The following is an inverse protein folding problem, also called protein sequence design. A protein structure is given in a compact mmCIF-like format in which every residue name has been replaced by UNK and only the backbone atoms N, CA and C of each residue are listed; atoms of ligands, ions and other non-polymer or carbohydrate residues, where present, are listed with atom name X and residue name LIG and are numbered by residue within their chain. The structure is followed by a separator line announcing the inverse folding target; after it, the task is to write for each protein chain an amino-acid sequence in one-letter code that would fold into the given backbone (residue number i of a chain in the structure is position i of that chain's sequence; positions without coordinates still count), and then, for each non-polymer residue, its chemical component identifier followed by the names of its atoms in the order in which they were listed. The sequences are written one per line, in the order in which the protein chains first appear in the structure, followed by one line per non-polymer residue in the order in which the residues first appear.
data_IF_663460947100
#
_entry.id   IF_663460947100
#
_cell.length_a   1.000
_cell.length_b   1.000
_cell.length_c   1.000
_cell.angle_alpha   90.00
_cell.angle_beta   90.00
_cell.angle_gamma   90.00
#
_symmetry.space_group_name_H-M   'P 1'
#
loop_
_entity.id
_entity.type
_entity.pdbx_description
1 polymer ?
#
# COMPACT_ATOMS: atom_id res chain seq x y z
N UNK A 1 -12.25 19.18 -28.95
CA UNK A 1 -12.28 17.79 -27.68
C UNK A 1 -12.68 19.06 -26.33
N UNK A 2 -13.93 19.38 -25.89
CA UNK A 2 -14.77 20.28 -24.76
C UNK A 2 -13.59 20.11 -23.74
N UNK A 3 -13.06 20.57 -22.71
CA UNK A 3 -13.04 20.19 -21.55
C UNK A 3 -14.16 20.54 -20.80
N UNK A 4 -14.49 19.75 -19.83
CA UNK A 4 -15.54 19.22 -19.26
C UNK A 4 -15.46 20.56 -17.88
N UNK A 5 -16.49 20.55 -17.39
CA UNK A 5 -16.30 21.45 -16.47
C UNK A 5 -15.22 21.27 -14.91
N UNK A 6 -15.13 20.09 -14.96
CA UNK A 6 -14.44 19.67 -13.93
C UNK A 6 -13.14 19.97 -14.21
N UNK A 7 -12.51 19.70 -15.38
CA UNK A 7 -11.40 20.14 -15.87
C UNK A 7 -10.97 22.17 -15.80
N UNK A 8 -11.76 22.73 -15.56
CA UNK A 8 -12.01 24.00 -15.18
C UNK A 8 -11.74 24.29 -14.14
N UNK A 9 -12.27 23.83 -12.85
CA UNK A 9 -12.02 23.89 -11.51
C UNK A 9 -10.23 23.15 -11.63
N UNK A 10 -10.12 22.15 -11.97
CA UNK A 10 -8.84 21.52 -11.50
C UNK A 10 -7.47 22.56 -12.49
N UNK A 11 -8.01 23.18 -13.25
CA UNK A 11 -6.85 24.37 -13.85
C UNK A 11 -7.16 25.47 -13.29
N UNK A 12 -7.74 25.81 -12.62
CA UNK A 12 -8.14 27.31 -11.51
C UNK A 12 -7.73 27.15 -10.52
N UNK A 13 -7.78 25.96 -9.44
CA UNK A 13 -7.23 25.71 -8.38
C UNK A 13 -5.75 25.20 -8.63
N UNK A 14 -5.38 24.72 -9.55
CA UNK A 14 -3.83 24.67 -10.00
C UNK A 14 -2.80 25.53 -10.13
N UNK A 15 -3.44 26.68 -10.91
CA UNK A 15 -2.85 28.12 -11.40
C UNK A 15 -3.02 28.80 -9.60
N UNK A 16 -3.86 29.47 -9.20
CA UNK A 16 -4.22 29.79 -7.81
C UNK A 16 -3.11 28.74 -6.97
N UNK A 17 -3.13 27.84 -6.66
CA UNK A 17 -1.95 27.11 -5.86
C UNK A 17 -0.58 27.39 -6.27
N UNK A 18 -0.19 27.30 -7.74
CA UNK A 18 1.04 27.18 -8.23
C UNK A 18 1.64 28.97 -7.86
N UNK A 19 -0.09 30.01 -8.42
CA UNK A 19 0.93 31.60 -7.88
C UNK A 19 1.09 32.00 -6.44
N UNK A 20 0.26 30.45 -4.97
CA UNK A 20 0.73 30.71 -4.14
C UNK A 20 2.12 30.54 -3.73
N UNK A 21 2.53 29.45 -4.28
CA UNK A 21 3.90 28.69 -4.32
C UNK A 21 4.93 29.27 -4.75
N UNK A 22 4.81 30.31 -5.78
CA UNK A 22 5.63 31.06 -6.14
C UNK A 22 6.31 31.93 -5.14
N UNK A 23 7.67 32.32 -5.05
CA UNK A 23 8.25 32.67 -4.28
C UNK A 23 8.85 32.50 -3.37
N UNK A 24 8.01 31.48 -2.69
CA UNK A 24 8.32 31.10 -1.50
C UNK A 24 9.78 30.07 -1.46
N UNK A 25 10.08 30.02 0.09
CA UNK A 25 11.41 29.25 0.19
C UNK A 25 10.80 27.41 -0.15
N UNK A 26 11.72 26.55 0.82
CA UNK A 26 11.98 24.97 0.08
C UNK A 26 10.72 24.75 0.79
N UNK A 27 10.50 23.35 -0.32
CA UNK A 27 9.24 22.96 -0.50
C UNK A 27 9.43 21.02 0.15
N UNK A 28 8.57 21.12 0.92
CA UNK A 28 8.80 19.58 1.46
C UNK A 28 7.07 18.63 1.10
N UNK A 29 7.38 18.06 0.45
CA UNK A 29 5.94 16.89 -0.07
C UNK A 29 6.32 15.46 1.13
N UNK A 30 5.46 15.19 1.91
CA UNK A 30 5.12 14.45 2.99
C UNK A 30 4.47 13.39 2.16
N UNK A 31 4.52 11.89 2.48
CA UNK A 31 3.85 11.00 1.65
C UNK A 31 4.01 10.05 2.95
N UNK A 32 2.91 8.79 3.09
CA UNK A 32 2.12 8.18 4.31
C UNK A 32 3.66 7.24 4.17
N UNK A 33 3.53 6.71 5.82
CA UNK A 33 4.68 5.70 6.18
C UNK A 33 4.54 4.28 5.32
N UNK A 34 5.58 3.33 4.59
CA UNK A 34 5.72 3.04 3.79
C UNK A 34 5.30 2.84 2.17
N UNK A 35 5.83 3.87 2.03
CA UNK A 35 5.81 4.28 0.11
C UNK A 35 4.86 2.93 -0.81
N UNK A 36 3.84 3.14 -1.11
CA UNK A 36 3.42 2.78 -2.44
C UNK A 36 3.14 3.22 -3.53
N UNK A 37 3.19 2.71 -4.94
CA UNK A 37 3.37 2.93 -6.23
C UNK A 37 2.31 4.44 -5.95
N UNK A 38 1.31 4.46 -5.62
CA UNK A 38 0.58 5.81 -5.69
C UNK A 38 1.28 7.03 -5.19
N UNK A 39 1.32 6.78 -3.55
CA UNK A 39 2.19 7.85 -3.30
C UNK A 39 3.66 8.10 -3.79
N UNK A 40 4.64 7.01 -3.97
CA UNK A 40 5.80 7.85 -4.75
C UNK A 40 5.54 8.33 -6.10
N UNK A 41 4.82 8.20 -6.79
CA UNK A 41 4.09 8.28 -8.14
C UNK A 41 3.30 9.73 -7.95
N UNK A 42 2.84 9.80 -7.19
CA UNK A 42 2.42 11.29 -6.75
C UNK A 42 3.19 12.38 -6.45
N UNK A 43 3.72 12.01 -5.36
CA UNK A 43 5.22 12.85 -4.58
C UNK A 43 6.53 13.01 -6.30
N UNK A 44 6.50 12.71 -7.37
CA UNK A 44 7.51 12.83 -8.47
C UNK A 44 6.60 13.90 -9.46
N UNK A 45 5.43 13.56 -9.35
CA UNK A 45 4.62 14.01 -10.40
C UNK A 45 4.23 15.51 -10.26
N UNK A 46 4.23 15.46 -8.24
CA UNK A 46 4.31 17.17 -7.95
C UNK A 46 5.26 17.91 -8.18
N UNK A 47 6.42 16.75 -7.51
CA UNK A 47 7.91 18.04 -7.45
C UNK A 47 8.06 18.21 -9.39
N UNK A 48 7.66 17.28 -10.17
CA UNK A 48 7.91 17.82 -11.32
C UNK A 48 7.14 19.00 -11.89
N UNK A 49 6.12 18.89 -11.57
CA UNK A 49 4.97 20.42 -11.51
C UNK A 49 5.53 21.81 -10.90
N UNK A 50 6.18 21.67 -9.92
CA UNK A 50 6.74 22.76 -9.11
C UNK A 50 7.99 22.77 -10.02
N UNK A 51 8.75 21.59 -10.48
CA UNK A 51 10.12 22.49 -11.76
C UNK A 51 9.82 22.99 -12.60
N UNK A 52 8.53 22.72 -13.65
CA UNK A 52 8.13 22.87 -14.78
C UNK A 52 7.13 24.30 -14.51
N UNK A 53 6.50 24.67 -13.68
CA UNK A 53 6.31 25.62 -13.29
C UNK A 53 6.38 27.17 -12.55
N UNK A 54 7.19 26.87 -11.84
CA UNK A 54 7.40 27.43 -10.29
C UNK A 54 8.98 27.58 -10.18
N UNK A 55 9.93 26.75 -10.87
CA UNK A 55 10.91 26.90 -11.40
C UNK A 55 12.03 26.41 -9.47
N UNK A 56 11.05 25.21 -8.82
CA UNK A 56 11.35 24.79 -7.61
C UNK A 56 11.38 23.60 -7.43
N UNK A 57 12.62 23.22 -6.60
CA UNK A 57 12.83 21.67 -6.37
C UNK A 57 11.58 21.38 -4.96
N UNK A 58 11.22 19.84 -4.85
CA UNK A 58 10.73 20.15 -3.64
C UNK A 58 11.11 18.98 -3.24
N UNK A 59 11.51 18.78 -1.83
CA UNK A 59 12.08 17.29 -1.15
C UNK A 59 11.10 16.59 -0.90
N UNK A 60 10.94 15.12 -1.29
CA UNK A 60 9.77 13.94 -0.85
C UNK A 60 10.60 13.27 0.33
N UNK A 61 9.81 13.36 1.48
CA UNK A 61 9.94 12.79 2.58
C UNK A 61 8.65 11.86 2.74
N UNK A 62 9.32 10.26 3.36
CA UNK A 62 8.86 9.22 3.83
C UNK A 62 9.49 8.82 4.90
N UNK A 63 8.57 7.68 5.52
CA UNK A 63 9.08 7.03 6.98
C UNK A 63 8.88 5.39 6.83
N UNK A 64 8.91 4.47 7.65
CA UNK A 64 9.06 3.33 7.48
C UNK A 64 10.01 2.33 6.87
N UNK A 65 9.47 1.60 5.60
CA UNK A 65 10.12 0.68 4.87
C UNK A 65 9.60 0.71 3.03
N UNK A 66 9.93 0.62 2.54
CA UNK A 66 9.54 0.44 1.01
C UNK A 66 10.01 -0.90 0.83
N UNK A 67 8.59 -1.21 1.34
CA UNK A 67 8.40 -2.98 1.44
C UNK A 67 8.36 -3.96 0.46
N UNK A 68 7.33 -3.43 -0.13
CA UNK A 68 7.09 -4.74 -1.62
C UNK A 68 8.46 -4.68 -2.80
N UNK A 69 9.12 -5.68 -3.31
CA UNK A 69 10.29 -5.62 -4.11
C UNK A 69 9.84 -4.80 -5.62
N UNK A 70 8.47 -4.76 -5.53
CA UNK A 70 7.99 -3.87 -7.06
C UNK A 70 7.93 -2.46 -6.17
N UNK A 71 7.62 -2.31 -5.04
CA UNK A 71 7.84 -0.80 -4.88
C UNK A 71 9.19 -0.58 -4.68
N UNK A 72 10.14 -1.03 -4.28
CA UNK A 72 11.73 -1.08 -4.11
C UNK A 72 12.13 -0.66 -5.63
N UNK A 73 11.84 -1.53 -6.46
CA UNK A 73 12.03 -1.60 -7.88
C UNK A 73 11.62 -0.28 -8.70
N UNK A 74 10.62 0.27 -8.01
CA UNK A 74 9.97 1.12 -8.85
C UNK A 74 10.89 2.31 -8.53
N UNK A 75 11.23 3.06 -7.13
CA UNK A 75 11.94 3.68 -6.47
C UNK A 75 13.50 4.03 -7.36
N UNK A 76 14.28 2.88 -7.11
CA UNK A 76 15.30 2.61 -7.43
C UNK A 76 15.32 2.80 -9.29
N UNK A 77 14.58 2.36 -9.95
CA UNK A 77 14.69 2.28 -11.79
C UNK A 77 13.98 3.52 -12.49
N UNK A 78 13.27 4.51 -11.36
CA UNK A 78 12.70 5.81 -11.69
C UNK A 78 13.46 6.61 -10.87
N UNK A 79 14.59 6.31 -10.31
CA UNK A 79 15.43 7.48 -9.31
C UNK A 79 14.78 8.07 -8.86
N UNK A 80 13.72 7.65 -8.18
CA UNK A 80 13.00 8.68 -7.19
C UNK A 80 13.90 9.36 -6.12
N UNK A 81 13.72 10.18 -5.80
CA UNK A 81 15.05 11.05 -4.67
C UNK A 81 14.13 11.39 -3.12
N UNK A 82 13.58 9.92 -2.53
CA UNK A 82 13.21 10.08 -1.72
C UNK A 82 13.99 10.25 0.03
N UNK A 83 13.88 11.27 0.71
CA UNK A 83 14.36 11.47 2.32
C UNK A 83 13.67 10.65 3.65
N UNK A 84 14.72 10.18 4.07
CA UNK A 84 13.87 9.18 5.18
C UNK A 84 13.40 10.78 5.90
N UNK A 85 12.31 11.09 6.77
CA UNK A 85 11.99 11.62 7.43
C UNK A 85 12.75 12.30 8.71
N UNK A 86 13.26 10.79 8.98
CA UNK A 86 14.63 11.49 10.05
C UNK A 86 15.64 12.66 10.33
N UNK A 87 15.70 12.81 8.38
CA UNK A 87 16.99 13.57 8.16
C UNK A 87 16.06 14.78 8.09
N UNK A 88 14.92 15.20 7.98
CA UNK A 88 14.78 16.66 7.79
C UNK A 88 14.33 17.44 8.81
N UNK A 89 14.96 18.44 8.77
CA UNK A 89 14.66 20.30 8.79
C UNK A 89 13.69 20.64 9.06
N UNK A 90 12.48 20.38 9.39
CA UNK A 90 11.33 20.71 8.91
C UNK A 90 11.15 22.41 9.30
N UNK A 91 12.40 23.17 9.90
CA UNK A 91 11.98 24.37 9.92
C UNK A 91 12.78 25.51 8.71
N UNK A 92 13.02 24.77 8.04
CA UNK A 92 14.08 24.80 6.43
C UNK A 92 12.98 25.31 5.89
N UNK A 93 11.77 24.32 5.65
CA UNK A 93 10.58 24.18 4.88
C UNK A 93 9.41 25.19 4.76
N UNK A 94 9.36 26.06 3.70
CA UNK A 94 7.99 27.17 3.85
C UNK A 94 6.99 26.71 3.32
N UNK A 95 6.97 25.70 2.74
CA UNK A 95 5.62 24.88 1.97
C UNK A 95 5.75 23.13 2.25
N UNK A 96 4.73 23.15 3.11
CA UNK A 96 4.57 21.32 3.08
C UNK A 96 3.37 20.61 2.37
N UNK A 97 3.48 20.11 1.71
CA UNK A 97 2.80 19.06 0.74
C UNK A 97 2.42 18.00 1.47
N UNK A 98 1.33 17.08 1.29
CA UNK A 98 1.21 16.28 1.86
C UNK A 98 0.24 15.52 0.86
N UNK A 99 0.74 14.30 0.32
CA UNK A 99 -0.13 13.31 -0.51
C UNK A 99 -0.18 11.98 -0.21
N UNK A 100 -1.84 11.50 -0.84
CA UNK A 100 -1.83 10.15 -0.58
C UNK A 100 -2.18 9.71 1.29
N UNK A 101 -2.49 11.04 2.01
CA UNK A 101 -2.66 10.69 3.30
C UNK A 101 -2.82 12.12 3.50
N UNK A 102 -3.16 11.85 4.85
CA UNK A 102 -3.86 13.35 5.25
C UNK A 102 -3.43 13.62 6.78
N UNK A 103 -3.70 14.55 7.56
CA UNK A 103 -3.10 15.18 8.77
C UNK A 103 -4.03 14.47 10.02
N UNK A 104 -3.27 13.14 10.96
CA UNK A 104 -3.49 12.66 12.04
C UNK A 104 -4.52 11.39 11.40
N UNK A 105 -4.22 10.92 10.14
CA UNK A 105 -4.66 9.42 9.98
C UNK A 105 -3.51 8.09 10.42
N UNK A 106 -2.44 8.62 11.71
CA UNK A 106 -1.40 8.15 12.14
C UNK A 106 -0.89 7.26 10.93
N UNK A 107 -0.77 7.21 9.62
CA UNK A 107 -0.21 6.66 8.59
C UNK A 107 1.01 7.67 8.14
N UNK A 108 1.73 9.03 8.57
CA UNK A 108 2.25 9.10 8.30
C UNK A 108 2.78 10.07 9.27
N UNK A 109 4.35 10.29 9.53
CA UNK A 109 5.12 10.90 11.15
C UNK A 109 5.47 12.25 10.17
N UNK A 110 4.62 12.79 10.02
CA UNK A 110 4.55 14.24 9.56
C UNK A 110 4.46 15.24 11.86
N UNK A 111 5.35 15.74 12.20
CA UNK A 111 4.89 16.25 13.73
C UNK A 111 4.12 16.94 13.71
N UNK A 112 3.10 16.77 14.74
CA UNK A 112 1.79 17.07 15.05
C UNK A 112 1.52 18.72 15.12
N UNK A 113 2.68 19.03 15.61
CA UNK A 113 2.79 20.63 15.56
C UNK A 113 2.96 21.42 13.97
N UNK A 114 3.41 20.91 13.21
CA UNK A 114 3.58 20.91 11.47
C UNK A 114 2.44 21.02 11.01
N UNK A 115 2.38 22.50 10.37
CA UNK A 115 0.85 22.21 9.41
C UNK A 115 1.09 21.99 8.52
N UNK A 116 0.10 21.48 7.50
CA UNK A 116 0.28 20.89 5.83
C UNK A 116 -0.58 22.18 5.07
N UNK A 117 0.18 22.91 4.02
CA UNK A 117 -0.06 23.50 3.08
C UNK A 117 -1.10 23.04 1.82
N UNK A 118 -0.78 22.28 1.19
CA UNK A 118 -1.08 21.78 0.19
C UNK A 118 -1.27 20.15 0.50
N UNK A 119 -2.23 19.88 0.04
CA UNK A 119 -3.12 18.48 0.88
C UNK A 119 -3.48 17.78 -0.53
N UNK A 120 -3.40 17.00 -1.28
CA UNK A 120 -4.16 16.13 -2.48
C UNK A 120 -4.22 14.61 -2.13
N UNK A 121 -5.37 13.84 -2.12
CA UNK A 121 -5.68 12.71 -1.56
C UNK A 121 -6.98 11.66 -2.20
N UNK A 122 -7.13 10.66 -2.21
CA UNK A 122 -8.41 10.22 -2.87
C UNK A 122 -8.86 9.43 -1.75
N UNK A 123 -8.49 9.67 -0.37
CA UNK A 123 -9.33 8.83 0.66
C UNK A 123 -10.41 9.56 1.37
N UNK A 124 -11.25 9.39 1.67
CA UNK A 124 -12.30 9.87 2.65
C UNK A 124 -11.59 11.23 3.31
N UNK A 125 -12.50 12.21 3.21
CA UNK A 125 -11.94 13.54 3.70
C UNK A 125 -12.06 13.72 5.40
N UNK A 126 -10.89 13.60 6.25
CA UNK A 126 -10.68 14.11 7.23
C UNK A 126 -10.96 15.43 7.94
N UNK A 127 -11.26 15.71 9.14
CA UNK A 127 -11.95 17.59 9.93
C UNK A 127 -10.36 17.69 9.74
N UNK A 128 -8.83 16.96 10.33
CA UNK A 128 -7.94 17.66 10.24
C UNK A 128 -7.39 18.49 9.15
N UNK A 129 -7.88 17.82 7.89
CA UNK A 129 -7.89 18.21 6.73
C UNK A 129 -8.63 19.84 5.65
N UNK A 130 -9.22 20.29 7.22
CA UNK A 130 -10.12 21.27 6.32
C UNK A 130 -9.15 22.88 6.93
N UNK A 131 -8.10 22.66 8.08
CA UNK A 131 -7.53 23.00 8.23
C UNK A 131 -6.07 23.48 7.18
N UNK A 132 -5.94 22.82 6.25
CA UNK A 132 -5.16 22.87 5.28
C UNK A 132 -4.99 23.90 4.28
N UNK A 133 -4.34 24.87 3.96
CA UNK A 133 -4.38 26.10 2.82
C UNK A 133 -5.28 25.65 1.44
N UNK A 134 -4.84 24.44 0.58
CA UNK A 134 -5.15 23.86 -0.67
C UNK A 134 -5.68 22.44 -0.49
N UNK A 135 -6.94 22.03 -0.63
CA UNK A 135 -6.91 20.49 -0.08
C UNK A 135 -8.03 20.59 -1.64
N UNK A 136 -7.38 19.65 -1.77
CA UNK A 136 -8.29 18.60 -3.31
C UNK A 136 -8.27 17.15 -2.71
N UNK A 137 -9.35 16.93 -2.19
CA UNK A 137 -9.84 15.19 -1.71
C UNK A 137 -10.91 14.84 -2.99
N UNK A 138 -10.83 13.92 -3.34
CA UNK A 138 -11.64 13.06 -4.21
C UNK A 138 -11.62 11.75 -3.85
N UNK A 139 -12.85 11.51 -3.95
CA UNK A 139 -13.42 10.01 -2.93
C UNK A 139 -13.77 9.42 -4.02
N UNK A 140 -14.29 10.13 -5.26
CA UNK A 140 -14.86 9.29 -6.70
C UNK A 140 -13.04 8.95 -7.08
N UNK A 141 -11.90 9.18 -6.95
CA UNK A 141 -10.74 8.90 -7.72
C UNK A 141 -10.27 7.03 -7.23
N UNK A 142 -10.04 6.43 -7.93
CA UNK A 142 -8.97 5.21 -6.89
C UNK A 142 -8.13 5.23 -6.90
N UNK A 143 -6.90 6.50 -7.37
CA UNK A 143 -6.35 6.96 -6.95
C UNK A 143 -5.57 8.17 -7.35
N UNK A 144 -4.31 8.71 -6.23
CA UNK A 144 -4.28 9.92 -5.91
C UNK A 144 -3.45 10.60 -7.31
N UNK A 145 -2.63 9.79 -7.91
CA UNK A 145 -1.89 9.83 -8.96
C UNK A 145 -2.79 9.81 -10.18
N UNK A 146 -3.73 9.96 -10.18
CA UNK A 146 -4.58 9.81 -11.69
C UNK A 146 -4.95 11.57 -11.34
N UNK A 147 -5.40 12.13 -9.94
CA UNK A 147 -5.43 13.75 -9.56
C UNK A 147 -4.12 14.77 -10.14
N UNK A 148 -3.25 13.67 -9.38
CA UNK A 148 -1.67 14.70 -10.62
C UNK A 148 -1.64 14.78 -11.63
N UNK A 149 -1.97 13.29 -12.80
CA UNK A 149 -2.05 13.59 -13.56
C UNK A 149 -2.52 14.42 -14.36
N UNK A 150 -4.36 14.76 -13.76
CA UNK A 150 -4.76 15.56 -14.30
C UNK A 150 -4.20 17.46 -13.69
N UNK A 151 -2.94 17.47 -12.77
CA UNK A 151 -2.30 18.69 -12.61
C UNK A 151 -1.68 18.88 -13.67
N UNK A 152 -0.89 17.64 -14.22
CA UNK A 152 0.02 17.97 -15.13
C UNK A 152 -0.36 18.61 -16.27
N UNK A 153 -1.71 17.43 -16.92
CA UNK A 153 -2.65 17.88 -18.30
C UNK A 153 -2.91 19.18 -18.79
N UNK A 154 -3.89 19.80 -17.20
CA UNK A 154 -4.29 21.56 -17.31
C UNK A 154 -3.42 22.32 -17.46
N UNK A 155 -2.41 22.22 -17.12
CA UNK A 155 -1.15 22.72 -16.46
C UNK A 155 -0.19 23.03 -18.22
N UNK A 156 -0.64 21.98 -18.56
CA UNK A 156 0.46 21.63 -20.16
C UNK A 156 1.49 21.52 -20.01
N UNK A 157 1.54 20.18 -19.09
CA UNK A 157 3.53 20.05 -18.51
C UNK A 157 3.37 18.53 -18.85
N UNK A 158 4.70 18.71 -19.99
CA UNK A 158 5.10 17.44 -20.90
C UNK A 158 5.42 16.48 -19.81
N UNK A 159 4.79 14.90 -19.81
CA UNK A 159 5.32 13.71 -19.39
C UNK A 159 6.58 12.94 -19.53
N UNK A 160 7.57 13.14 -19.49
CA UNK A 160 8.47 12.34 -19.86
C UNK A 160 8.46 11.34 -19.58
N UNK A 161 8.72 10.14 -20.07
CA UNK A 161 8.90 8.31 -20.24
C UNK A 161 8.78 7.98 -19.02
N UNK A 162 9.52 8.60 -18.11
CA UNK A 162 9.68 7.51 -16.73
C UNK A 162 8.97 8.14 -15.71
N UNK A 163 8.31 9.95 -15.95
CA UNK A 163 6.77 9.99 -15.16
C UNK A 163 5.53 9.49 -15.98
N UNK A 164 5.23 9.49 -17.08
CA UNK A 164 4.15 8.26 -17.51
C UNK A 164 4.64 6.70 -16.98
N UNK A 165 5.76 6.36 -16.70
CA UNK A 165 5.34 5.08 -16.51
C UNK A 165 5.27 4.72 -14.89
N UNK A 166 5.86 5.84 -13.98
CA UNK A 166 5.35 5.77 -12.97
C UNK A 166 3.50 6.06 -12.40
N UNK A 167 3.18 7.18 -13.08
CA UNK A 167 1.97 7.00 -12.71
C UNK A 167 0.85 6.12 -13.38
N UNK A 168 1.18 5.19 -14.78
CA UNK A 168 0.67 4.31 -15.01
C UNK A 168 0.94 3.28 -14.48
N UNK A 169 1.70 2.82 -13.67
CA UNK A 169 2.13 2.04 -12.76
C UNK A 169 1.04 2.07 -11.45
N UNK A 170 1.48 3.23 -11.01
CA UNK A 170 0.51 3.52 -9.62
C UNK A 170 -1.35 3.57 -9.91
N UNK A 171 -1.60 3.86 -11.25
CA UNK A 171 -2.92 3.23 -11.33
C UNK A 171 -3.08 1.72 -11.55
N UNK A 172 -2.23 1.35 -12.45
CA UNK A 172 -2.38 -0.14 -12.55
C UNK A 172 -2.41 -1.41 -11.00
N UNK A 173 -1.52 -0.67 -10.24
CA UNK A 173 -1.00 -1.67 -9.21
C UNK A 173 -2.19 -1.25 -7.82
N UNK A 174 -2.66 -0.11 -7.97
CA UNK A 174 -4.08 0.23 -7.08
C UNK A 174 -4.80 -0.67 -7.10
N UNK A 175 -5.34 -0.02 -8.93
CA UNK A 175 -6.68 -0.25 -9.28
C UNK A 175 -6.62 -2.42 -9.51
N UNK A 176 -5.51 -2.43 -9.78
CA UNK A 176 -5.45 -4.34 -9.93
C UNK A 176 -5.84 -4.28 -11.53
N UNK A 177 -5.01 -3.52 -12.28
CA UNK A 177 -5.60 -3.56 -13.75
C UNK A 177 -6.83 -2.91 -14.17
N UNK A 178 -7.39 -2.23 -13.57
CA UNK A 178 -8.53 -1.70 -13.35
C UNK A 178 -9.63 -2.25 -12.99
N UNK A 179 -9.24 -3.30 -12.03
CA UNK A 179 -10.42 -4.55 -11.62
C UNK A 179 -11.11 -3.96 -10.37
N UNK A 180 -10.35 -3.20 -9.63
CA UNK A 180 -10.75 -2.53 -8.57
C UNK A 180 -11.08 -1.20 -8.91
N UNK A 181 -12.10 -0.74 -7.87
CA UNK A 181 -12.19 0.80 -7.08
C UNK A 181 -11.72 2.21 -8.03
N UNK A 182 -12.01 1.55 -9.67
CA UNK A 182 -11.79 2.26 -10.49
C UNK A 182 -12.66 3.04 -11.10
N UNK A 183 -12.70 4.46 -11.29
CA UNK A 183 -13.46 5.40 -11.80
C UNK A 183 -13.11 5.76 -13.43
N UNK A 184 -13.80 6.31 -14.01
CA UNK A 184 -13.86 6.95 -15.33
C UNK A 184 -12.37 8.20 -15.37
N UNK A 185 -12.31 8.57 -14.70
CA UNK A 185 -11.02 9.34 -14.95
C UNK A 185 -9.67 8.18 -14.63
N UNK A 186 -9.48 7.07 -13.84
CA UNK A 186 -8.48 6.14 -13.34
C UNK A 186 -8.38 5.44 -14.79
N UNK A 187 -9.34 5.11 -15.40
CA UNK A 187 -9.74 4.48 -17.13
C UNK A 187 -9.03 5.08 -17.99
N UNK A 188 -9.44 6.67 -17.96
CA UNK A 188 -8.76 7.34 -19.06
C UNK A 188 -7.42 8.09 -18.86
N UNK A 189 -6.93 8.18 -17.88
CA UNK A 189 -5.07 8.45 -17.64
C UNK A 189 -4.79 6.96 -17.58
N UNK A 190 -5.07 5.92 -17.62
CA UNK A 190 -4.73 4.89 -17.65
C UNK A 190 -4.22 4.59 -19.53
N UNK A 191 -5.52 3.93 -20.02
CA UNK A 191 -5.50 4.65 -21.51
C UNK A 191 -3.98 4.79 -21.63
N UNK A 192 -4.34 6.74 -21.45
CA UNK A 192 -3.33 7.40 -21.96
C UNK A 192 -1.85 7.45 -21.63
N UNK A 193 -1.96 7.17 -20.32
CA UNK A 193 -0.57 6.82 -19.63
C UNK A 193 0.29 5.43 -20.44
N UNK A 194 -0.91 4.34 -20.69
CA UNK A 194 -0.27 3.22 -21.36
C UNK A 194 0.93 3.45 -22.49
N UNK A 195 0.49 4.40 -23.36
CA UNK A 195 1.13 4.95 -24.42
C UNK A 195 1.97 5.34 -24.50
N UNK A 196 2.33 6.68 -23.71
CA UNK A 196 3.40 6.91 -22.71
C UNK A 196 4.31 6.33 -22.20
N UNK A 197 4.46 5.32 -21.43
CA UNK A 197 5.24 4.71 -20.74
C UNK A 197 5.91 3.57 -21.30
N UNK A 198 7.31 3.61 -20.53
CA UNK A 198 8.06 2.50 -21.04
C UNK A 198 7.86 1.07 -20.81
N UNK A 199 7.63 0.14 -21.65
CA UNK A 199 7.06 -1.22 -21.43
C UNK A 199 7.97 -2.18 -20.56
N UNK A 200 9.43 -1.75 -21.05
CA UNK A 200 10.66 -2.56 -20.23
C UNK A 200 10.94 -2.01 -19.01
N UNK A 201 11.04 -1.24 -18.79
CA UNK A 201 11.52 -0.51 -17.11
C UNK A 201 9.60 -0.72 -16.27
N UNK A 202 8.69 -0.52 -17.01
CA UNK A 202 7.01 -1.57 -16.64
C UNK A 202 7.98 -3.11 -16.27
N UNK A 203 7.96 -3.42 -17.56
CA UNK A 203 8.22 -4.96 -16.97
C UNK A 203 9.65 -5.38 -15.41
N UNK A 204 10.76 -4.46 -15.42
CA UNK A 204 11.54 -4.67 -14.74
C UNK A 204 11.09 -4.33 -13.14
N UNK A 205 10.31 -3.45 -13.35
CA UNK A 205 9.44 -2.76 -12.23
C UNK A 205 8.75 -3.91 -11.19
N UNK A 206 7.61 -4.35 -12.24
CA UNK A 206 7.05 -5.88 -12.13
C UNK A 206 7.70 -6.84 -11.85
N UNK A 207 8.81 -7.26 -11.91
CA UNK A 207 9.31 -8.24 -12.38
C UNK A 207 11.19 -8.22 -11.64
N UNK A 208 11.10 -7.95 -10.40
CA UNK A 208 12.09 -7.49 -10.01
C UNK A 208 12.60 -8.74 -9.65
N UNK A 209 14.38 -8.98 -9.78
CA UNK A 209 14.67 -10.40 -9.54
C UNK A 209 15.05 -10.54 -7.55
N UNK A 210 14.75 -11.68 -6.93
CA UNK A 210 14.17 -11.58 -5.38
C UNK A 210 15.37 -11.91 -5.00
N UNK A 211 15.82 -12.20 -3.83
CA UNK A 211 16.75 -12.51 -3.16
C UNK A 211 16.70 -14.28 -2.49
N UNK A 212 17.75 -15.12 -2.42
CA UNK A 212 17.04 -16.57 -1.78
C UNK A 212 16.35 -16.10 -0.77
N UNK A 213 16.25 -15.64 0.22
CA UNK A 213 15.80 -15.52 1.36
C UNK A 213 14.20 -15.32 1.38
N UNK A 214 13.55 -14.60 -0.02
CA UNK A 214 12.54 -14.43 -0.03
C UNK A 214 11.60 -15.75 -0.47
N UNK A 215 12.55 -16.74 -1.18
CA UNK A 215 11.97 -17.92 -1.85
C UNK A 215 12.35 -19.23 -0.45
N UNK A 216 13.23 -19.06 0.81
CA UNK A 216 13.07 -19.64 1.57
C UNK A 216 11.81 -19.31 2.47
N UNK A 217 11.54 -18.06 2.91
CA UNK A 217 10.21 -17.79 3.00
C UNK A 217 8.91 -18.17 2.87
N UNK A 218 8.82 -18.09 1.44
CA UNK A 218 7.68 -18.98 1.02
C UNK A 218 7.44 -19.88 1.17
N UNK A 219 8.79 -20.63 0.81
CA UNK A 219 8.45 -22.18 1.45
C UNK A 219 8.55 -22.31 2.65
N UNK A 220 8.72 -21.69 3.51
CA UNK A 220 7.94 -21.39 5.03
C UNK A 220 7.05 -21.17 5.51
N UNK A 221 6.26 -20.47 4.44
CA UNK A 221 4.71 -20.13 4.73
C UNK A 221 4.26 -21.05 4.19
N UNK A 222 4.53 -22.47 3.34
CA UNK A 222 3.82 -23.26 2.50
C UNK A 222 3.46 -24.38 3.73
N UNK A 223 4.81 -24.55 4.11
CA UNK A 223 5.11 -25.57 5.15
C UNK A 223 4.24 -25.39 6.75
N UNK A 224 4.06 -24.21 6.92
CA UNK A 224 3.33 -24.03 8.10
C UNK A 224 1.89 -23.70 8.00
N UNK A 225 1.52 -23.71 6.56
CA UNK A 225 -0.28 -23.53 6.70
C UNK A 225 -0.51 -24.62 7.52
N UNK A 226 -2.00 -24.16 8.19
CA UNK A 226 -2.83 -24.80 9.16
C UNK A 226 -4.47 -24.22 8.45
N UNK A 227 -4.94 -25.09 7.71
CA UNK A 227 -6.24 -25.08 7.13
C UNK A 227 -7.36 -25.65 8.12
N UNK A 228 -8.62 -24.12 7.85
CA UNK A 228 -9.25 -24.80 8.73
C UNK A 228 -11.15 -24.51 8.09
N UNK A 229 -11.17 -25.51 7.44
CA UNK A 229 -12.59 -25.21 6.34
C UNK A 229 -12.01 -24.31 4.91
N UNK A 230 -12.60 -23.01 5.57
CA UNK A 230 -12.36 -21.83 4.73
C UNK A 230 -11.24 -20.63 4.92
N UNK A 231 -11.03 -21.34 6.15
CA UNK A 231 -9.76 -20.21 6.96
C UNK A 231 -8.24 -20.78 6.88
N UNK A 232 -7.09 -20.10 6.67
CA UNK A 232 -6.19 -20.86 6.34
C UNK A 232 -5.14 -19.68 7.03
N UNK A 233 -4.46 -20.35 8.34
CA UNK A 233 -3.41 -19.51 8.81
C UNK A 233 -1.73 -19.83 8.49
N UNK A 234 -1.45 -19.04 8.34
CA UNK A 234 0.12 -19.59 8.02
C UNK A 234 1.17 -18.34 8.95
N UNK A 235 2.22 -19.20 9.29
CA UNK A 235 3.57 -18.45 10.18
C UNK A 235 4.93 -18.65 9.34
N UNK A 236 5.58 -17.57 8.87
CA UNK A 236 6.52 -17.28 8.39
C UNK A 236 7.57 -17.46 9.48
N UNK A 237 7.32 -17.79 10.70
CA UNK A 237 8.23 -17.30 11.48
C UNK A 237 9.23 -16.15 11.67
N UNK A 238 10.72 -16.58 11.87
CA UNK A 238 11.12 -15.01 11.76
C UNK A 238 11.32 -14.68 9.96
N UNK A 239 11.04 -13.49 10.52
CA UNK A 239 11.49 -12.70 8.51
C UNK A 239 12.52 -11.64 9.22
N UNK A 240 13.16 -11.30 7.37
CA UNK A 240 14.02 -10.26 7.31
C UNK A 240 13.16 -9.38 6.41
N UNK A 241 11.77 -9.62 5.54
CA UNK A 241 11.35 -8.75 5.13
C UNK A 241 9.80 -8.68 5.39
N UNK A 242 9.25 -7.72 6.40
CA UNK A 242 7.91 -7.59 7.45
C UNK A 242 6.43 -7.48 5.82
N UNK A 243 7.15 -7.04 4.61
CA UNK A 243 5.87 -7.18 3.75
C UNK A 243 5.25 -8.44 3.32
N UNK A 244 6.45 -9.37 3.79
CA UNK A 244 6.23 -11.07 3.39
C UNK A 244 4.70 -11.53 3.97
N UNK A 245 4.46 -10.83 5.30
CA UNK A 245 2.84 -11.02 5.98
C UNK A 245 2.02 -10.75 5.08
N UNK A 246 1.85 -9.65 4.28
CA UNK A 246 0.98 -8.85 3.67
C UNK A 246 1.27 -10.11 2.38
N UNK A 247 2.23 -10.33 1.27
CA UNK A 247 2.23 -10.70 0.23
C UNK A 247 1.72 -12.51 0.59
N UNK A 248 2.43 -12.81 1.39
CA UNK A 248 1.53 -14.28 1.62
C UNK A 248 0.14 -14.46 1.92
N UNK A 249 -0.25 -13.55 2.73
CA UNK A 249 -1.88 -13.08 3.16
C UNK A 249 -2.18 -13.35 1.67
N UNK A 250 -2.53 -12.29 0.86
CA UNK A 250 -2.72 -12.34 -0.83
C UNK A 250 -2.66 -13.31 -1.96
N UNK A 251 -1.26 -14.10 -1.64
CA UNK A 251 -1.13 -15.41 -2.42
C UNK A 251 -2.04 -16.39 -1.87
N UNK A 252 -2.09 -16.79 -0.65
CA UNK A 252 -2.73 -17.71 -0.41
C UNK A 252 -4.59 -17.46 0.06
N UNK A 253 -4.40 -16.16 -0.57
CA UNK A 253 -6.42 -16.39 -0.62
C UNK A 253 -6.88 -16.66 -1.73
N UNK A 254 -5.61 -17.07 -2.78
CA UNK A 254 -6.04 -17.10 -3.92
C UNK A 254 -6.39 -18.95 -3.96
N UNK A 255 -5.91 -19.30 -2.82
CA UNK A 255 -6.27 -21.56 -2.97
C UNK A 255 -7.52 -21.29 -2.66
N UNK A 256 -7.66 -21.99 -3.96
CA UNK A 256 -9.87 -22.53 -3.82
C UNK A 256 -10.11 -23.18 -2.56
N UNK A 257 -10.79 -22.62 -2.68
CA UNK A 257 -11.68 -23.05 -1.27
C UNK A 257 -11.93 -21.84 0.05
N UNK A 258 -10.26 -21.19 -0.23
CA UNK A 258 -10.24 -20.81 0.99
C UNK A 258 -10.91 -18.94 0.73
N UNK A 259 -11.50 -18.19 2.02
CA UNK A 259 -12.49 -16.86 1.80
C UNK A 259 -11.71 -16.32 3.51
N UNK A 260 -10.28 -16.78 3.69
CA UNK A 260 -10.13 -15.98 5.25
C UNK A 260 -8.47 -16.08 5.77
N UNK A 261 -7.79 -15.29 5.03
CA UNK A 261 -6.60 -15.71 5.36
C UNK A 261 -5.99 -14.96 6.53
N UNK A 262 -5.15 -15.58 7.68
CA UNK A 262 -4.29 -14.78 8.49
C UNK A 262 -2.77 -15.37 8.49
N UNK A 263 -1.70 -14.32 7.83
CA UNK A 263 -0.57 -14.67 7.52
C UNK A 263 -0.15 -14.20 8.80
N UNK A 264 1.00 -13.89 9.47
CA UNK A 264 1.72 -13.67 10.40
C UNK A 264 3.07 -14.18 10.83
N UNK A 265 4.15 -13.35 11.27
CA UNK A 265 5.56 -13.34 11.12
C UNK A 265 6.46 -12.05 12.67
N UNK A 266 7.18 -13.21 12.82
CA UNK A 266 8.45 -12.44 13.94
C UNK A 266 9.44 -11.08 12.97
N UNK A 267 8.67 -10.05 13.48
CA UNK A 267 10.16 -9.11 12.91
C UNK A 267 10.12 -7.63 13.92
N UNK A 268 11.24 -7.89 14.22
CA UNK A 268 11.80 -6.51 15.18
C UNK A 268 11.79 -7.14 17.01
N UNK A 269 11.11 -6.75 17.43
CA UNK A 269 10.57 -6.90 18.42
C UNK A 269 9.57 -6.96 18.68
N UNK A 270 8.17 -7.67 17.64
CA UNK A 270 7.02 -8.49 17.76
C UNK A 270 6.78 -9.31 16.34
N UNK A 271 5.56 -9.47 16.44
CA UNK A 271 4.91 -10.68 15.39
C UNK A 271 4.34 -9.12 14.69
N UNK A 272 4.42 -9.46 13.37
CA UNK A 272 3.34 -8.89 12.22
C UNK A 272 2.02 -9.74 11.80
N UNK A 273 1.15 -9.59 11.78
CA UNK A 273 0.04 -9.65 11.37
C UNK A 273 -0.77 -9.10 9.95
N UNK A 274 -1.37 -9.78 9.11
CA UNK A 274 -1.74 -9.60 7.98
C UNK A 274 -3.00 -10.55 7.62
N UNK A 275 -4.45 -9.76 8.07
CA UNK A 275 -5.75 -10.49 7.85
C UNK A 275 -6.49 -10.01 6.19
N UNK A 276 -6.58 -11.38 5.23
CA UNK A 276 -7.43 -10.91 3.84
C UNK A 276 -8.77 -11.59 4.08
N UNK A 277 -9.68 -11.20 3.62
CA UNK A 277 -10.89 -12.03 2.96
C UNK A 277 -11.65 -11.70 2.10
N UNK A 278 -12.28 -12.40 1.27
CA UNK A 278 -12.76 -11.89 0.36
C UNK A 278 -14.62 -12.26 0.96
N UNK A 279 -14.92 -12.03 1.92
CA UNK A 279 -16.26 -12.52 2.45
C UNK A 279 -16.47 -11.03 3.03
N UNK A 280 -17.98 -10.75 2.92
CA UNK A 280 -18.46 -9.42 2.23
C UNK A 280 -18.70 -9.20 4.08
N UNK A 281 -19.50 -10.32 4.50
CA UNK A 281 -20.12 -10.20 6.04
C UNK A 281 -18.73 -9.75 7.03
N UNK A 282 -18.10 -10.18 6.82
CA UNK A 282 -16.61 -9.65 7.72
C UNK A 282 -15.84 -8.09 7.65
N UNK A 283 -15.70 -7.51 8.54
CA UNK A 283 -14.61 -6.55 8.67
C UNK A 283 -13.45 -7.40 9.25
N UNK A 284 -12.19 -6.72 8.07
CA UNK A 284 -11.11 -7.32 8.54
C UNK A 284 -10.51 -6.53 9.53
N UNK A 285 -10.85 -4.85 9.46
CA UNK A 285 -9.88 -4.15 10.75
C UNK A 285 -10.46 -4.58 11.99
N UNK A 286 -11.81 -5.20 12.04
CA UNK A 286 -12.75 -4.93 13.43
C UNK A 286 -12.21 -6.51 13.77
N UNK A 287 -12.03 -7.69 12.94
CA UNK A 287 -11.60 -8.33 13.08
C UNK A 287 -10.20 -8.73 13.77
N UNK A 288 -9.15 -8.23 13.27
CA UNK A 288 -7.57 -8.03 13.44
C UNK A 288 -7.78 -7.04 14.79
N UNK A 289 -8.41 -6.23 14.81
CA UNK A 289 -8.38 -5.52 16.72
C UNK A 289 -8.26 -6.42 17.72
N UNK A 290 -9.71 -7.14 17.23
CA UNK A 290 -10.02 -8.26 18.33
C UNK A 290 -8.34 -9.06 19.10
N UNK A 291 -7.87 -9.30 17.34
CA UNK A 291 -6.81 -10.15 17.45
C UNK A 291 -5.67 -9.64 18.49
N UNK A 292 -5.46 -8.11 18.32
CA UNK A 292 -3.96 -7.66 18.48
C UNK A 292 -4.49 -7.20 20.16
N UNK A 293 -6.01 -7.14 20.28
CA UNK A 293 -6.46 -6.47 21.89
C UNK A 293 -5.45 -6.80 23.07
N UNK A 294 -5.27 -5.80 23.80
CA UNK A 294 -4.26 -5.80 24.88
C UNK A 294 -2.64 -6.11 24.88
N UNK A 295 -2.81 -6.29 23.25
CA UNK A 295 -0.85 -7.30 23.08
C UNK A 295 -0.40 -6.22 21.85
N UNK A 296 -0.79 -5.04 21.43
CA UNK A 296 -0.04 -4.42 20.11
C UNK A 296 -1.45 -3.72 19.81
N UNK A 297 -1.37 -3.33 18.79
CA UNK A 297 -2.24 -2.20 17.70
C UNK A 297 -2.26 -2.89 16.25
N UNK A 298 -3.38 -2.56 15.88
CA UNK A 298 -4.07 -2.89 14.13
C UNK A 298 -4.63 -1.72 13.54
N UNK A 299 -5.10 -1.60 12.18
CA UNK A 299 -5.61 -1.03 11.32
C UNK A 299 -6.00 -1.81 9.83
N UNK A 300 -6.54 -1.61 9.22
CA UNK A 300 -7.84 -1.85 8.18
C UNK A 300 -9.20 -1.73 8.15
N UNK A 301 -9.59 -2.04 7.28
CA UNK A 301 -11.16 -1.72 7.05
C UNK A 301 -11.50 -2.63 6.08
N UNK A 302 -12.66 -2.86 5.73
CA UNK A 302 -13.38 -3.92 4.77
C UNK A 302 -12.96 -5.23 4.52
N UNK A 303 -12.16 -5.72 3.46
CA UNK A 303 -11.19 -6.91 3.74
C UNK A 303 -9.78 -7.06 3.37
N UNK A 304 -9.66 -6.27 4.43
CA UNK A 304 -7.89 -5.77 4.08
C UNK A 304 -7.21 -5.26 5.52
N UNK A 305 -6.93 -6.13 6.19
CA UNK A 305 -5.99 -4.88 7.96
C UNK A 305 -4.73 -5.95 8.03
N UNK A 306 -3.86 -5.03 8.99
CA UNK A 306 -2.47 -5.27 9.35
C UNK A 306 -2.47 -5.04 10.83
N UNK A 307 -1.93 -5.85 11.59
CA UNK A 307 -1.21 -5.82 12.68
C UNK A 307 -0.33 -5.91 13.00
N UNK A 308 0.04 -5.29 14.50
CA UNK A 308 1.62 -5.90 15.16
C UNK A 308 1.51 -6.41 16.49
N UNK A 309 1.10 -7.36 17.32
CA UNK A 309 1.61 -7.67 18.80
C UNK A 309 2.83 -7.27 18.97
N UNK A 310 3.10 -7.14 20.17
CA UNK A 310 4.49 -6.50 20.95
C UNK A 310 4.86 -7.52 21.16
N UNK A 311 6.10 -7.06 21.80
CA UNK A 311 6.94 -8.24 22.72
C UNK A 311 7.01 -9.84 22.51
N UNK A 312 7.72 -10.14 21.37
CA UNK A 312 7.42 -11.26 20.66
C UNK A 312 8.82 -11.43 20.08
N UNK A 313 10.03 -12.07 21.18
CA UNK A 313 10.91 -12.36 21.15
C UNK A 313 11.30 -13.24 19.86
N UNK A 314 12.77 -13.44 19.14
CA UNK A 314 13.12 -14.17 18.04
C UNK A 314 13.05 -15.55 18.17
N UNK A 315 12.60 -15.90 19.36
CA UNK A 315 12.45 -17.91 19.90
C UNK A 315 11.83 -18.97 19.47
N UNK A 316 11.88 -19.23 19.16
CA UNK A 316 11.16 -20.63 18.16
C UNK A 316 9.67 -20.15 19.18
N UNK A 317 10.06 -20.87 20.60
CA UNK A 317 9.03 -21.16 21.84
C UNK A 317 7.76 -20.08 22.02
N UNK A 318 8.97 -18.32 21.56
CA UNK A 318 7.85 -17.22 22.22
C UNK A 318 6.96 -17.49 20.20
N UNK A 319 7.81 -17.37 19.22
CA UNK A 319 7.04 -17.43 18.17
C UNK A 319 6.14 -18.57 17.99
N UNK A 320 5.95 -19.46 18.47
CA UNK A 320 5.70 -20.42 18.50
C UNK A 320 3.38 -20.25 19.35
N UNK A 321 4.16 -19.68 20.63
CA UNK A 321 2.94 -19.53 21.89
C UNK A 321 2.26 -18.08 20.85
N UNK A 322 2.66 -17.27 21.05
CA UNK A 322 1.91 -15.87 19.75
C UNK A 322 1.17 -16.76 18.68
N UNK A 323 1.58 -17.47 17.77
CA UNK A 323 0.87 -18.02 16.82
C UNK A 323 -0.11 -18.85 17.51
N UNK A 324 -0.14 -19.69 18.46
CA UNK A 324 -0.98 -20.50 19.09
C UNK A 324 -2.07 -19.73 19.64
N UNK A 325 -1.89 -18.06 20.37
CA UNK A 325 -2.66 -17.38 20.94
C UNK A 325 -3.17 -16.30 20.39
N UNK A 326 -2.88 -16.08 18.97
CA UNK A 326 -3.76 -15.82 17.88
C UNK A 326 -4.57 -16.37 16.98
N UNK A 327 -3.97 -18.00 16.55
CA UNK A 327 -4.64 -18.96 15.72
C UNK A 327 -6.46 -19.21 17.04
N UNK A 328 -6.05 -19.46 18.07
CA UNK A 328 -6.88 -19.97 19.21
C UNK A 328 -8.11 -18.57 19.15
N UNK A 329 -7.68 -17.91 19.08
CA UNK A 329 -8.38 -16.70 19.53
C UNK A 329 -9.29 -16.24 18.32
N UNK A 330 -8.69 -16.70 16.78
CA UNK A 330 -9.31 -16.18 15.67
C UNK A 330 -10.42 -17.37 15.34
N UNK A 331 -10.49 -18.55 15.86
CA UNK A 331 -10.67 -19.67 15.95
C UNK A 331 -12.36 -19.45 16.28
N UNK A 332 -11.81 -18.87 18.27
CA UNK A 332 -12.86 -18.71 18.80
C UNK A 332 -13.79 -17.50 18.31
N UNK A 333 -13.20 -16.30 17.42
CA UNK A 333 -14.22 -15.20 17.50
C UNK A 333 -15.03 -15.71 16.03
N UNK A 334 -14.88 -16.81 15.42
CA UNK A 334 -14.84 -17.50 14.32
C UNK A 334 -16.13 -17.98 14.63
N UNK A 335 -16.09 -18.75 15.69
CA UNK A 335 -16.83 -19.78 16.24
C UNK A 335 -16.30 -21.36 15.58
N UNK A 336 -15.36 -21.58 14.70
CA UNK A 336 -14.36 -22.60 14.47
C UNK A 336 -14.45 -23.53 15.66
N UNK A 337 -15.38 -24.23 15.96
CA UNK A 337 -15.10 -25.39 17.21
C UNK A 337 -14.74 -26.97 16.51
N UNK A 338 -13.66 -27.75 16.71
CA UNK A 338 -13.30 -29.18 16.82
C UNK A 338 -12.97 -29.06 15.53
N UNK A 339 -12.82 -28.08 14.66
CA UNK A 339 -12.25 -27.96 12.95
C UNK A 339 -10.45 -29.07 13.35
N UNK A 340 -10.02 -29.71 13.19
CA UNK A 340 -8.03 -30.51 12.98
C UNK A 340 -8.07 -29.56 11.58
N UNK A 341 -6.82 -28.61 12.29
CA UNK A 341 -6.15 -28.16 10.56
C UNK A 341 -5.90 -29.14 9.98
N UNK A 342 -5.84 -28.92 8.55
CA UNK A 342 -5.04 -29.30 7.13
C UNK A 342 -4.05 -28.89 7.04
N UNK A 343 -2.89 -29.22 6.68
CA UNK A 343 -1.65 -29.04 5.51
C UNK A 343 -2.09 -29.10 4.59
N UNK A 344 -1.12 -27.98 3.44
CA UNK A 344 -1.45 -28.36 2.14
C UNK A 344 -1.13 -29.85 1.30
N UNK A 345 -0.14 -30.50 2.24
CA UNK A 345 0.43 -32.08 2.16
C UNK A 345 -0.98 -32.85 2.44
N UNK A 346 -1.58 -32.63 3.37
CA UNK A 346 -2.79 -33.34 3.49
C UNK A 346 -3.84 -33.01 2.58
N UNK A 347 -3.91 -32.25 1.86
CA UNK A 347 -4.68 -31.95 1.11
C UNK A 347 -4.21 -32.67 -0.32
N UNK A 348 -3.24 -32.82 -0.56
CA UNK A 348 -2.74 -33.04 -2.05
C UNK A 348 -2.89 -34.23 -1.86
N UNK A 349 -2.71 -35.47 -1.08
CA UNK A 349 -2.94 -36.95 -0.30
C UNK A 349 -4.32 -37.42 -0.61
N UNK A 350 -5.30 -36.38 -0.27
CA UNK A 350 -6.76 -36.55 -0.16
C UNK A 350 -7.09 -36.44 -2.01
N UNK A 351 -6.91 -35.46 -2.53
CA UNK A 351 -6.70 -35.30 -3.97
C UNK A 351 -6.44 -36.76 -4.87
N UNK A 352 -5.39 -37.40 -4.11
CA UNK A 352 -4.78 -38.40 -4.74
C UNK A 352 -5.25 -39.71 -5.51
N UNK A 353 -6.40 -40.20 -4.15
CA UNK A 353 -6.99 -40.83 -3.76
C UNK A 353 -8.73 -40.68 -4.00
N UNK A 354 -9.15 -39.64 -4.14
CA UNK A 354 -10.67 -39.72 -4.97
C UNK A 354 -10.01 -39.08 -6.19
N UNK A 355 -9.59 -39.05 -6.93
CA UNK A 355 -9.54 -38.72 -8.57
C UNK A 355 -9.09 -40.27 -9.29
N UNK A 356 -9.80 -40.89 -10.25
CA UNK A 356 -10.16 -41.83 -10.81
C UNK A 356 -8.99 -41.97 -11.77
N UNK A 357 -7.88 -42.90 -11.84
CA UNK A 357 -6.93 -43.26 -12.42
C UNK A 357 -6.92 -42.92 -13.81
N UNK A 358 -6.68 -41.69 -14.40
CA UNK A 358 -6.75 -41.63 -15.62
C UNK A 358 -6.13 -42.28 -16.72
N UNK A 359 -6.58 -43.58 -16.91
CA UNK A 359 -5.88 -44.56 -17.91
C UNK A 359 -5.09 -43.50 -18.82
N UNK A 360 -4.15 -43.82 -19.01
CA UNK A 360 -3.43 -43.16 -20.27
C UNK A 360 -3.60 -44.15 -21.62
#
# INVERSE_FOLDING_TARGET
MGFGSENLDTKRFTDEMLDWVRGRGKILIVIHDNPDPDCLASAIALRHLFVMKVNREATIAFSGMISRSENLAMAKELEIPLTPIGFINFREFSVVCMLDTQPGTGNNSLPADRSVDILVDHHPMRETSKKCRWVDIREDYGVTATILYEYLVTQGVYLGTKLATALFYAIKSETQDLGREANKPDRDAYLKLFTLSNKKLLYEITHPKLPVEYFLMVNRALENTKIYGKLLITNLAQMNFPEMVAEMADFFLRLEGIELVLAMGQYGDGMLLSLRTIRHDLNAGILIGVLVEGRGNAGGHGMMAGGKIENVPASPEAIHEAEDFLANRLLTELNIIDIKPQTLQGLREKRNFDEPKREV
#
